data_IF_975032717535
#
_entry.id   IF_975032717535
#
_cell.length_a   1.000
_cell.length_b   1.000
_cell.length_c   1.000
_cell.angle_alpha   90.00
_cell.angle_beta   90.00
_cell.angle_gamma   90.00
#
_symmetry.space_group_name_H-M   'P 1'
#
loop_
_entity.id
_entity.type
_entity.pdbx_description
1 polymer ?
#
# COMPACT_ATOMS: atom_id res chain seq x y z
N UNK A 1 -7.67 27.95 76.04
CA UNK A 1 -5.91 27.08 76.43
C UNK A 1 -6.29 25.38 75.41
N UNK A 2 -6.12 25.79 74.16
CA UNK A 2 -5.54 24.43 73.70
C UNK A 2 -5.52 24.72 72.15
N UNK A 3 -3.79 25.03 71.87
CA UNK A 3 -3.69 25.03 70.58
C UNK A 3 -3.72 24.06 69.43
N UNK A 4 -4.54 24.04 68.29
CA UNK A 4 -4.66 22.65 67.22
C UNK A 4 -3.85 23.90 66.23
N UNK A 5 -2.44 22.83 66.30
CA UNK A 5 -1.51 22.95 64.98
C UNK A 5 -2.00 22.26 64.05
N UNK A 6 -2.67 23.02 62.95
CA UNK A 6 -2.97 21.86 61.66
C UNK A 6 -1.67 22.02 60.47
N UNK A 7 -1.37 20.90 60.09
CA UNK A 7 -0.52 20.48 59.58
C UNK A 7 -0.69 20.33 58.09
N UNK A 8 -0.55 21.69 57.31
CA UNK A 8 -0.66 21.35 55.66
C UNK A 8 0.08 20.44 55.14
N UNK A 9 -0.29 19.19 55.05
CA UNK A 9 0.51 18.64 54.04
C UNK A 9 -0.38 19.26 52.40
N UNK A 10 0.93 19.38 51.70
CA UNK A 10 1.34 19.67 50.36
C UNK A 10 1.06 18.82 49.22
N UNK A 11 0.45 18.03 48.80
CA UNK A 11 0.45 17.02 48.00
C UNK A 11 1.16 17.08 46.50
N UNK A 12 2.17 17.29 46.30
CA UNK A 12 2.99 17.52 45.26
C UNK A 12 2.88 16.51 43.63
N UNK A 13 1.33 16.65 43.36
CA UNK A 13 0.95 15.73 42.21
C UNK A 13 1.82 16.42 40.90
N UNK A 14 3.10 15.05 40.68
CA UNK A 14 3.74 15.47 39.80
C UNK A 14 2.99 15.04 38.47
N UNK A 15 2.53 16.07 37.42
CA UNK A 15 2.06 16.01 36.26
C UNK A 15 2.64 14.93 35.40
N UNK A 16 2.67 13.80 34.96
CA UNK A 16 3.27 13.28 33.92
C UNK A 16 2.41 13.47 32.74
N UNK A 17 3.27 14.39 32.21
CA UNK A 17 2.41 15.04 30.81
C UNK A 17 3.35 13.67 30.08
N UNK A 18 2.61 13.23 29.14
CA UNK A 18 3.16 12.29 28.31
C UNK A 18 3.83 12.90 27.18
N UNK A 19 5.25 12.58 27.08
CA UNK A 19 5.86 13.38 26.24
C UNK A 19 5.62 12.91 24.90
N UNK A 20 5.19 13.59 24.03
CA UNK A 20 5.43 12.93 22.80
C UNK A 20 6.59 12.28 22.14
N UNK A 21 6.31 10.76 21.78
CA UNK A 21 6.99 9.98 21.07
C UNK A 21 7.52 10.86 19.93
N UNK A 22 8.43 11.88 19.68
CA UNK A 22 9.44 11.82 18.88
C UNK A 22 9.61 10.61 18.12
N UNK A 23 8.92 10.14 16.75
CA UNK A 23 9.39 9.00 16.05
C UNK A 23 10.90 9.02 15.68
N UNK A 24 11.48 8.41 16.62
CA UNK A 24 12.99 8.26 16.30
C UNK A 24 12.99 7.42 14.86
N UNK A 25 13.99 7.61 14.29
CA UNK A 25 14.14 7.24 13.29
C UNK A 25 14.39 5.63 13.31
N UNK A 26 14.09 4.41 12.69
CA UNK A 26 13.65 3.19 12.79
C UNK A 26 15.12 2.56 13.00
N UNK A 27 15.53 1.75 14.25
CA UNK A 27 17.07 1.40 14.28
C UNK A 27 17.14 0.17 13.35
N UNK A 28 18.44 0.30 13.11
CA UNK A 28 18.98 -0.84 11.75
C UNK A 28 18.28 -2.16 11.98
N UNK A 29 17.76 -2.79 13.40
CA UNK A 29 17.27 -3.84 13.62
C UNK A 29 15.99 -4.12 13.33
N UNK A 30 14.97 -3.23 13.21
CA UNK A 30 13.94 -2.83 12.91
C UNK A 30 13.74 -2.73 11.35
N UNK A 31 14.41 -2.29 10.74
CA UNK A 31 14.60 -1.63 9.47
C UNK A 31 14.94 -3.13 8.68
N UNK A 32 16.19 -3.82 8.77
CA UNK A 32 15.97 -5.47 8.51
C UNK A 32 14.71 -6.46 8.51
N UNK A 33 13.94 -6.56 9.64
CA UNK A 33 13.65 -6.88 9.97
C UNK A 33 11.66 -6.54 9.03
N UNK A 34 11.80 -5.66 8.72
CA UNK A 34 10.92 -4.70 7.99
C UNK A 34 11.42 -5.11 6.22
N UNK A 35 12.30 -5.04 6.37
CA UNK A 35 13.10 -5.85 4.51
C UNK A 35 12.42 -7.28 4.59
N UNK A 36 12.71 -7.66 5.45
CA UNK A 36 12.70 -9.18 6.00
C UNK A 36 11.24 -9.37 5.82
N UNK A 37 10.01 -9.00 6.08
CA UNK A 37 8.56 -9.50 6.00
C UNK A 37 8.73 -8.45 4.65
N UNK A 38 8.97 -7.42 3.87
CA UNK A 38 8.40 -7.37 2.31
C UNK A 38 8.59 -8.39 1.69
N UNK A 39 10.03 -8.65 1.83
CA UNK A 39 10.74 -9.58 0.84
C UNK A 39 9.78 -11.22 1.22
N UNK A 40 9.04 -11.85 2.51
CA UNK A 40 8.46 -13.09 2.22
C UNK A 40 7.03 -12.73 2.29
N UNK A 41 6.28 -11.55 2.36
CA UNK A 41 5.19 -11.15 2.25
C UNK A 41 4.58 -10.58 0.56
N UNK A 42 5.90 -10.60 -0.02
CA UNK A 42 5.70 -10.39 -1.78
C UNK A 42 5.52 -8.71 -2.26
N UNK A 43 5.91 -8.01 -0.95
CA UNK A 43 5.91 -6.68 -0.89
C UNK A 43 7.00 -6.29 -2.23
N UNK A 44 8.02 -6.84 -2.45
CA UNK A 44 9.37 -5.87 -3.02
C UNK A 44 8.90 -6.38 -3.99
N UNK A 45 8.01 -7.43 -4.72
CA UNK A 45 7.85 -8.02 -6.11
C UNK A 45 6.99 -7.14 -6.57
N UNK A 46 6.19 -6.54 -6.00
CA UNK A 46 5.51 -5.29 -6.82
C UNK A 46 5.70 -4.29 -6.92
N UNK A 47 7.19 -3.74 -7.10
CA UNK A 47 7.94 -3.10 -7.39
C UNK A 47 8.48 -2.93 -8.29
N UNK A 48 8.66 -4.56 -8.83
CA UNK A 48 9.43 -5.29 -10.29
C UNK A 48 9.10 -4.51 -11.71
N UNK A 49 7.07 -4.62 -11.50
CA UNK A 49 6.49 -3.83 -12.61
C UNK A 49 6.62 -2.28 -13.01
N UNK A 50 7.23 -1.42 -12.06
CA UNK A 50 7.42 -0.14 -11.18
C UNK A 50 8.41 0.25 -13.16
N UNK A 51 9.38 -0.21 -13.16
CA UNK A 51 10.37 0.43 -13.82
C UNK A 51 9.53 0.09 -15.15
N UNK A 52 9.44 -1.30 -16.06
CA UNK A 52 8.82 -1.32 -16.94
C UNK A 52 7.49 -0.33 -17.47
N UNK A 53 6.92 -0.01 -16.62
CA UNK A 53 5.53 0.37 -16.62
C UNK A 53 5.97 2.22 -16.80
N UNK A 54 6.65 2.71 -15.92
CA UNK A 54 7.48 4.33 -16.48
C UNK A 54 8.05 4.25 -17.78
N UNK A 55 8.83 3.41 -18.22
CA UNK A 55 9.31 3.06 -19.31
C UNK A 55 8.46 3.17 -20.18
N UNK A 56 7.37 2.30 -20.30
CA UNK A 56 6.43 2.36 -21.41
C UNK A 56 5.34 3.71 -21.68
N UNK A 57 5.21 4.18 -20.19
CA UNK A 57 4.75 5.67 -20.17
C UNK A 57 5.85 6.91 -20.94
N UNK A 58 7.10 6.63 -20.62
CA UNK A 58 7.48 7.75 -21.13
C UNK A 58 7.82 7.42 -22.19
N UNK A 59 7.78 6.49 -22.91
CA UNK A 59 8.09 5.70 -24.12
C UNK A 59 6.73 6.28 -25.58
N UNK A 60 5.93 6.34 -24.98
CA UNK A 60 4.52 6.53 -25.15
C UNK A 60 4.59 8.26 -25.60
N UNK A 61 4.87 8.87 -24.57
CA UNK A 61 5.31 10.40 -24.70
C UNK A 61 6.42 10.76 -25.78
N UNK A 62 7.47 10.11 -25.43
CA UNK A 62 8.44 10.60 -26.72
C UNK A 62 7.98 9.61 -28.22
N UNK A 63 6.85 9.15 -28.26
CA UNK A 63 6.48 8.66 -29.61
C UNK A 63 5.48 9.73 -30.02
N UNK A 64 4.60 10.25 -29.09
CA UNK A 64 3.63 11.21 -29.54
C UNK A 64 4.68 12.66 -30.00
N UNK A 65 5.53 12.80 -30.10
CA UNK A 65 6.82 13.70 -30.23
C UNK A 65 7.21 13.82 -31.69
N UNK A 66 7.73 12.16 -31.82
CA UNK A 66 8.26 11.47 -33.15
C UNK A 66 7.68 10.77 -33.50
N UNK A 67 6.68 10.60 -34.35
CA UNK A 67 5.72 9.16 -34.55
C UNK A 67 6.63 8.52 -35.60
N UNK A 68 7.21 9.20 -36.61
CA UNK A 68 8.37 8.51 -37.15
C UNK A 68 10.03 7.42 -36.89
N UNK A 69 9.75 8.03 -35.64
CA UNK A 69 10.44 6.96 -34.60
C UNK A 69 10.17 6.11 -34.14
N UNK A 70 9.05 5.89 -34.23
CA UNK A 70 8.08 5.30 -32.68
C UNK A 70 8.97 3.80 -32.39
N UNK A 71 9.47 3.27 -33.16
CA UNK A 71 9.97 1.91 -33.29
C UNK A 71 11.35 2.38 -32.42
N UNK A 72 12.18 2.62 -33.25
CA UNK A 72 13.74 2.99 -32.48
C UNK A 72 13.36 3.92 -30.75
N UNK A 73 12.44 4.45 -31.07
CA UNK A 73 11.93 5.01 -29.31
C UNK A 73 11.55 3.75 -28.55
N UNK A 74 11.00 2.95 -29.02
CA UNK A 74 10.21 1.97 -28.08
C UNK A 74 11.81 0.83 -27.95
N UNK A 75 12.38 0.11 -28.43
CA UNK A 75 13.05 -0.39 -28.44
C UNK A 75 14.36 0.37 -27.34
N UNK A 76 14.43 1.75 -27.45
CA UNK A 76 15.42 2.25 -26.53
C UNK A 76 14.76 1.97 -25.05
N UNK A 77 13.70 2.92 -25.03
CA UNK A 77 13.01 2.31 -23.88
C UNK A 77 12.85 1.27 -22.94
N UNK A 78 13.01 0.07 -24.03
CA UNK A 78 12.88 -1.47 -23.42
C UNK A 78 13.77 -1.81 -22.82
N UNK A 79 14.62 -1.35 -23.17
CA UNK A 79 15.98 -1.48 -22.62
C UNK A 79 16.65 -0.52 -21.35
N UNK A 80 15.65 0.20 -21.14
CA UNK A 80 16.38 1.53 -20.02
C UNK A 80 16.11 0.64 -18.64
N UNK A 81 14.71 0.00 -18.46
CA UNK A 81 14.67 -0.21 -17.24
C UNK A 81 15.92 -1.50 -16.60
N UNK A 82 16.88 -1.87 -17.41
CA UNK A 82 17.74 -2.86 -17.10
C UNK A 82 19.04 -1.75 -16.26
N UNK A 83 18.90 -0.70 -17.08
CA UNK A 83 19.92 0.12 -16.42
C UNK A 83 19.60 1.00 -14.88
N UNK A 84 18.43 0.91 -14.60
CA UNK A 84 17.95 1.40 -12.93
C UNK A 84 17.27 0.29 -12.60
N UNK A 85 17.77 -1.13 -12.07
CA UNK A 85 17.43 -2.31 -12.05
C UNK A 85 17.60 -1.75 -10.04
N UNK A 86 18.68 -1.56 -10.57
CA UNK A 86 19.42 -1.30 -8.52
C UNK A 86 19.48 -0.14 -7.88
N UNK A 87 17.94 0.51 -8.53
CA UNK A 87 17.55 1.70 -7.91
C UNK A 87 16.04 1.48 -7.02
N UNK A 88 15.77 0.24 -7.69
CA UNK A 88 14.83 -0.30 -6.72
C UNK A 88 15.33 -0.47 -5.12
N UNK A 89 16.22 -0.78 -4.88
CA UNK A 89 16.81 -1.39 -3.64
C UNK A 89 16.37 0.17 -2.89
N UNK A 90 16.46 1.36 -3.80
CA UNK A 90 16.13 2.53 -3.11
C UNK A 90 14.97 2.91 -2.50
N UNK A 91 14.26 2.44 -3.11
CA UNK A 91 12.74 2.49 -2.79
C UNK A 91 11.76 1.35 -1.71
N UNK A 92 12.70 0.23 -2.01
CA UNK A 92 12.40 -1.13 -0.84
C UNK A 92 12.60 -0.07 0.18
N UNK A 93 14.07 0.03 0.50
CA UNK A 93 14.11 0.69 1.78
C UNK A 93 13.62 1.83 2.32
N UNK A 94 13.57 2.60 1.38
CA UNK A 94 12.27 3.58 2.14
C UNK A 94 11.02 2.78 2.31
N UNK A 95 10.40 2.30 1.52
CA UNK A 95 9.02 1.46 1.92
C UNK A 95 9.25 1.00 3.19
N UNK A 96 10.72 0.40 3.49
CA UNK A 96 11.09 -1.05 4.54
C UNK A 96 10.86 0.23 5.94
N UNK A 97 11.43 1.46 5.83
CA UNK A 97 11.30 2.50 6.37
C UNK A 97 9.96 2.82 7.36
N UNK A 98 9.42 2.52 6.16
CA UNK A 98 7.92 3.01 6.91
C UNK A 98 7.42 2.05 7.49
N UNK A 99 7.28 1.17 7.15
CA UNK A 99 6.55 -0.46 8.38
C UNK A 99 7.61 -0.38 9.50
N UNK A 100 9.37 -0.05 9.13
CA UNK A 100 9.83 0.03 10.74
C UNK A 100 9.22 1.73 11.66
N UNK A 101 8.46 2.34 10.94
CA UNK A 101 8.30 3.31 12.15
C UNK A 101 6.87 2.68 12.83
N UNK A 102 5.96 2.15 12.18
CA UNK A 102 4.44 1.93 12.52
C UNK A 102 4.50 0.48 12.96
N UNK A 103 5.56 -0.25 12.97
CA UNK A 103 5.57 -1.93 13.70
C UNK A 103 7.21 -1.61 14.46
N UNK A 104 6.80 -2.99 15.48
CA UNK A 104 7.91 -3.32 16.73
C UNK A 104 8.30 -4.55 15.51
N UNK A 105 10.27 -4.57 16.09
CA UNK A 105 10.59 -5.52 15.51
C UNK A 105 9.48 -7.23 15.91
N UNK A 106 8.81 -7.52 17.05
CA UNK A 106 8.24 -8.56 17.05
C UNK A 106 7.16 -8.66 16.15
N UNK A 107 6.26 -7.56 15.58
CA UNK A 107 4.99 -7.82 14.97
C UNK A 107 5.41 -7.94 13.80
N UNK A 108 6.72 -7.32 13.24
CA UNK A 108 7.24 -7.42 11.92
C UNK A 108 7.55 -9.03 11.57
N UNK A 109 8.36 -9.65 13.15
CA UNK A 109 8.78 -11.53 13.27
C UNK A 109 7.57 -11.67 12.99
N UNK A 110 6.62 -11.47 13.55
CA UNK A 110 5.35 -12.73 13.72
C UNK A 110 4.64 -12.68 11.71
N UNK A 111 4.95 -11.27 11.33
CA UNK A 111 4.12 -11.09 9.96
C UNK A 111 4.79 -11.96 9.00
N UNK A 112 6.11 -11.96 9.31
CA UNK A 112 7.41 -12.78 8.63
C UNK A 112 6.78 -14.11 8.67
N UNK A 113 6.83 -14.75 10.09
CA UNK A 113 6.30 -16.10 10.32
C UNK A 113 5.50 -16.37 10.08
N UNK A 114 4.23 -16.16 9.61
CA UNK A 114 2.90 -16.10 8.82
C UNK A 114 3.06 -16.60 7.41
N UNK A 115 3.77 -15.43 6.65
CA UNK A 115 3.91 -15.61 5.62
C UNK A 115 4.87 -16.70 5.27
N UNK A 116 5.83 -17.11 5.91
CA UNK A 116 6.78 -18.22 5.80
C UNK A 116 6.41 -19.42 6.14
N UNK A 117 4.91 -19.68 6.73
CA UNK A 117 4.27 -20.77 7.36
C UNK A 117 3.60 -21.59 5.97
N UNK A 118 3.00 -22.77 5.80
CA UNK A 118 2.28 -23.38 4.98
C UNK A 118 1.31 -22.06 4.42
N UNK A 119 0.51 -22.39 5.28
CA UNK A 119 -0.81 -21.21 5.29
C UNK A 119 -0.62 -19.59 4.53
N UNK A 120 0.53 -18.86 4.98
CA UNK A 120 0.77 -18.09 4.24
C UNK A 120 1.58 -17.96 3.07
N UNK A 121 2.42 -18.80 2.75
CA UNK A 121 2.88 -19.26 1.54
C UNK A 121 1.89 -19.53 0.51
N UNK A 122 0.58 -20.10 0.43
CA UNK A 122 -0.54 -20.87 -0.05
C UNK A 122 -1.21 -19.69 -0.52
N UNK A 123 -1.34 -18.39 0.49
CA UNK A 123 -2.22 -17.45 0.48
C UNK A 123 -1.56 -16.51 -0.85
N UNK A 124 -0.60 -16.23 -0.54
CA UNK A 124 0.43 -15.41 -1.40
C UNK A 124 0.40 -16.06 -3.07
N UNK A 125 0.32 -17.25 -2.97
CA UNK A 125 0.53 -18.34 -4.02
C UNK A 125 -1.34 -17.91 -4.64
N UNK A 126 -2.02 -18.10 -4.11
CA UNK A 126 -3.55 -17.97 -4.76
C UNK A 126 -4.13 -16.51 -4.91
N UNK A 127 -3.43 -15.86 -4.33
CA UNK A 127 -3.63 -14.22 -3.96
C UNK A 127 -4.07 -13.70 -5.39
N UNK A 128 -2.76 -13.49 -6.60
CA UNK A 128 -3.23 -12.72 -7.82
C UNK A 128 -4.06 -13.84 -8.54
N UNK A 129 -4.78 -14.70 -8.45
CA UNK A 129 -5.94 -15.81 -9.32
C UNK A 129 -6.89 -15.24 -8.94
N UNK A 130 -7.03 -14.85 -7.12
CA UNK A 130 -8.21 -14.65 -6.67
C UNK A 130 -8.66 -12.85 -6.72
N UNK A 131 -7.54 -12.10 -6.98
CA UNK A 131 -7.93 -10.88 -7.03
C UNK A 131 -8.55 -10.52 -8.84
N UNK A 132 -7.45 -11.33 -9.29
CA UNK A 132 -8.40 -11.33 -11.30
C UNK A 132 -9.84 -12.25 -11.20
N UNK A 133 -10.14 -13.39 -10.68
CA UNK A 133 -11.63 -13.65 -10.68
C UNK A 133 -12.37 -12.39 -9.81
N UNK A 134 -12.16 -12.21 -8.91
CA UNK A 134 -12.87 -11.06 -8.02
C UNK A 134 -13.27 -9.82 -9.04
N UNK A 135 -12.30 -9.19 -9.46
CA UNK A 135 -12.09 -8.51 -10.97
C UNK A 135 -13.21 -8.71 -11.87
N UNK A 136 -13.32 -9.95 -11.77
CA UNK A 136 -14.14 -10.53 -13.14
C UNK A 136 -15.78 -10.88 -12.84
N UNK A 137 -15.97 -10.90 -11.46
CA UNK A 137 -17.28 -11.05 -10.51
C UNK A 137 -17.81 -9.64 -10.40
N UNK A 138 -16.85 -8.62 -10.32
CA UNK A 138 -17.58 -7.70 -9.65
C UNK A 138 -18.07 -6.91 -10.98
N UNK A 139 -17.64 -6.89 -12.14
CA UNK A 139 -18.06 -6.51 -13.59
C UNK A 139 -18.97 -7.38 -14.18
N UNK A 140 -19.34 -8.63 -13.84
CA UNK A 140 -20.11 -9.22 -14.31
C UNK A 140 -21.76 -8.67 -13.35
N UNK A 141 -21.21 -8.58 -12.03
CA UNK A 141 -22.44 -8.21 -10.60
C UNK A 141 -23.13 -6.79 -11.40
N UNK A 142 -21.55 -5.75 -11.32
CA UNK A 142 -21.79 -4.43 -11.72
C UNK A 142 -22.98 -4.37 -13.09
N UNK A 143 -22.33 -4.95 -14.38
CA UNK A 143 -23.24 -4.75 -15.11
C UNK A 143 -24.64 -5.81 -15.07
N UNK A 144 -25.31 -6.27 -14.72
CA UNK A 144 -26.30 -7.17 -13.97
C UNK A 144 -27.10 -5.50 -12.77
N UNK A 145 -26.80 -5.34 -12.02
CA UNK A 145 -27.10 -4.57 -11.33
C UNK A 145 -27.54 -2.96 -12.35
N UNK A 146 -26.60 -2.89 -12.80
CA UNK A 146 -27.04 -1.85 -13.54
C UNK A 146 -28.01 -1.77 -14.90
N UNK A 147 -28.03 -2.76 -14.88
CA UNK A 147 -30.02 -3.01 -16.15
C UNK A 147 -30.97 -2.82 -15.02
N UNK A 148 -30.68 -3.92 -13.98
CA UNK A 148 -31.87 -3.73 -12.61
C UNK A 148 -32.17 -2.11 -12.54
N UNK A 149 -30.86 -1.40 -12.16
CA UNK A 149 -31.11 0.16 -12.53
C UNK A 149 -31.93 0.90 -13.25
N UNK A 150 -31.54 0.68 -14.35
CA UNK A 150 -32.13 1.05 -15.76
C UNK A 150 -33.27 0.84 -16.24
N UNK A 151 -33.68 -0.35 -15.33
CA UNK A 151 -35.27 -1.25 -15.71
C UNK A 151 -36.32 0.09 -14.89
N UNK A 152 -35.40 0.12 -13.52
CA UNK A 152 -36.18 1.00 -12.63
C UNK A 152 -36.56 2.34 -12.69
N UNK A 153 -35.40 2.96 -13.08
CA UNK A 153 -35.36 4.45 -13.72
C UNK A 153 -36.28 4.53 -14.57
N UNK A 154 -36.43 3.76 -15.56
CA UNK A 154 -37.41 3.73 -16.71
C UNK A 154 -39.01 4.07 -16.33
N UNK A 155 -38.98 3.04 -15.21
CA UNK A 155 -40.63 2.59 -14.65
C UNK A 155 -40.83 4.29 -13.64
N UNK A 156 -39.72 4.38 -12.90
CA UNK A 156 -40.18 5.58 -12.02
C UNK A 156 -40.20 7.35 -13.17
N UNK A 157 -39.58 7.13 -14.02
CA UNK A 157 -38.89 8.40 -15.09
C UNK A 157 -40.65 7.83 -15.74
N UNK A 158 -41.58 7.43 -16.45
CA UNK A 158 -42.78 6.88 -16.78
C UNK A 158 -43.94 7.76 -15.55
N UNK A 159 -43.66 7.00 -14.41
CA UNK A 159 -44.61 7.52 -13.17
C UNK A 159 -44.49 8.96 -13.24
N UNK A 160 -43.78 9.60 -13.95
CA UNK A 160 -43.65 11.38 -13.56
C UNK A 160 -44.02 11.62 -15.01
N UNK A 161 -44.56 10.74 -16.18
CA UNK A 161 -44.54 11.58 -17.66
C UNK A 161 -43.23 11.61 -18.79
N UNK A 162 -42.21 11.42 -17.94
CA UNK A 162 -40.81 10.95 -19.18
C UNK A 162 -41.05 9.82 -19.31
N UNK A 163 -41.19 9.79 -20.91
CA UNK A 163 -40.84 8.80 -21.74
C UNK A 163 -39.54 8.39 -22.08
N UNK A 164 -39.12 7.49 -22.14
CA UNK A 164 -37.60 7.60 -22.52
C UNK A 164 -37.22 6.23 -23.21
#
# INVERSE_FOLDING_TARGET
MAHLLAVFALALIASLSPSPLKAQAPDAQRLAAAREMMEVAGVAKQFDELMPLLAQQLSQSFVAVAPEKADEIRQVFAQLPAKFIDRKGELIDQVAGLYAQELSVEELAAVSAFYKSPAGARLLAVQPQIARQSMALGQRWGAQIGREIELEARKELKKRGIEL
#
